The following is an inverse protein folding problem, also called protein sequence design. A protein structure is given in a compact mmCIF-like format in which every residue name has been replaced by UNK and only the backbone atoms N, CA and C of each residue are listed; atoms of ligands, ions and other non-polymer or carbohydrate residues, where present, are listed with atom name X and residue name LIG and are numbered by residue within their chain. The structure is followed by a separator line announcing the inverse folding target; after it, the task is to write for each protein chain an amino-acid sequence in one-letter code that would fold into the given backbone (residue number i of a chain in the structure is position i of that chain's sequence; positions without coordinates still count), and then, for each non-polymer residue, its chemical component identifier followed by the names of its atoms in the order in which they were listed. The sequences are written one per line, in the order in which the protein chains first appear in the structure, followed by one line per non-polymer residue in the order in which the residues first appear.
data_IF_366364255909
#
_entry.id   IF_366364255909
#
_cell.length_a   1.000
_cell.length_b   1.000
_cell.length_c   1.000
_cell.angle_alpha   90.00
_cell.angle_beta   90.00
_cell.angle_gamma   90.00
#
_symmetry.space_group_name_H-M   'P 1'
#
loop_
_entity.id
_entity.type
_entity.pdbx_description
1 polymer ?
#
# COMPACT_ATOMS: atom_id res chain seq x y z
N UNK A 1 -10.74 -14.62 16.47
CA UNK A 1 -11.11 -14.80 15.00
C UNK A 1 -9.72 -13.25 15.14
N UNK A 2 -8.35 -13.44 13.98
CA UNK A 2 -7.54 -12.61 14.38
C UNK A 2 -7.98 -11.89 13.17
N UNK A 3 -7.95 -9.96 13.45
CA UNK A 3 -7.11 -8.87 12.83
C UNK A 3 -6.41 -9.38 11.27
N UNK A 4 -7.30 -9.80 10.18
CA UNK A 4 -7.03 -10.05 9.39
C UNK A 4 -7.18 -8.41 8.11
N UNK A 5 -8.24 -8.12 8.20
CA UNK A 5 -8.39 -6.78 7.84
C UNK A 5 -7.10 -5.82 8.18
N UNK A 6 -6.66 -5.74 9.44
CA UNK A 6 -5.36 -5.10 9.85
C UNK A 6 -3.91 -4.67 9.39
N UNK A 7 -4.03 -6.07 8.77
CA UNK A 7 -2.37 -6.21 8.58
C UNK A 7 -2.49 -5.80 6.86
N UNK A 8 -3.53 -6.65 6.52
CA UNK A 8 -3.87 -6.11 4.54
C UNK A 8 -3.83 -4.62 4.68
N UNK A 9 -4.52 -3.79 5.53
CA UNK A 9 -4.65 -2.29 5.40
C UNK A 9 -3.23 -1.39 4.92
N UNK A 10 -2.35 -1.32 6.44
CA UNK A 10 -1.59 -0.53 5.90
C UNK A 10 -0.12 -1.50 4.62
N UNK A 11 0.19 -2.68 4.85
CA UNK A 11 1.42 -3.25 3.99
C UNK A 11 0.63 -3.71 2.46
N UNK A 12 -0.37 -3.27 1.98
CA UNK A 12 -1.13 -3.00 0.73
C UNK A 12 -1.30 -2.01 0.00
N UNK A 13 -1.18 -0.75 1.31
CA UNK A 13 -0.97 0.52 1.07
C UNK A 13 0.68 0.85 0.40
N UNK A 14 1.51 0.36 1.19
CA UNK A 14 3.33 0.60 0.82
C UNK A 14 3.40 -0.04 0.02
N UNK A 15 2.82 -1.15 -0.39
CA UNK A 15 2.99 -1.86 -1.81
C UNK A 15 2.67 -1.35 -2.90
N UNK A 16 1.52 -0.68 -2.86
CA UNK A 16 1.02 0.19 -4.09
C UNK A 16 1.82 1.35 -3.62
N UNK A 17 2.55 1.84 -3.10
CA UNK A 17 2.71 3.36 -2.75
C UNK A 17 4.29 3.20 -3.64
N UNK A 18 5.15 2.11 -2.84
CA UNK A 18 5.88 1.64 -3.52
C UNK A 18 6.44 1.08 -4.75
N UNK A 19 6.04 1.85 -5.90
CA UNK A 19 6.06 1.67 -7.18
C UNK A 19 6.87 3.10 -8.41
N UNK A 20 7.86 3.35 -8.51
CA UNK A 20 8.76 4.01 -9.05
C UNK A 20 9.82 3.93 -9.91
N UNK A 21 9.63 4.66 -10.85
CA UNK A 21 11.27 4.69 -12.09
C UNK A 21 11.68 5.88 -12.93
N UNK A 22 12.37 6.57 -13.38
CA UNK A 22 14.01 6.15 -13.19
C UNK A 22 15.03 7.88 -13.12
N UNK A 23 16.36 7.34 -13.02
CA UNK A 23 17.22 8.33 -13.27
C UNK A 23 17.67 9.40 -14.57
N UNK A 24 17.72 10.64 -14.51
CA UNK A 24 18.40 11.25 -15.36
C UNK A 24 19.48 12.38 -14.39
N UNK A 25 20.32 12.87 -15.08
CA UNK A 25 21.30 13.44 -13.98
C UNK A 25 21.14 14.92 -14.35
N UNK A 26 20.29 15.53 -13.48
CA UNK A 26 20.68 17.29 -13.80
C UNK A 26 20.41 17.67 -11.68
N UNK A 27 21.42 18.39 -11.86
CA UNK A 27 21.66 19.28 -10.36
C UNK A 27 20.90 20.29 -9.87
N UNK A 28 19.04 19.82 -9.40
CA UNK A 28 18.17 20.23 -8.65
C UNK A 28 18.49 20.35 -7.07
N UNK A 29 19.50 20.66 -6.42
CA UNK A 29 19.72 20.49 -5.19
C UNK A 29 18.37 20.73 -4.15
N UNK A 30 17.66 20.52 -4.13
CA UNK A 30 17.13 20.39 -3.00
C UNK A 30 17.42 19.22 -2.07
N UNK A 31 17.82 19.31 -0.71
CA UNK A 31 18.51 18.17 -0.06
C UNK A 31 16.91 17.18 0.45
N UNK A 32 17.38 16.13 -0.13
CA UNK A 32 16.19 15.18 -0.28
C UNK A 32 16.42 14.77 1.28
N UNK A 33 15.40 14.66 2.37
CA UNK A 33 15.43 13.63 3.01
C UNK A 33 14.89 12.17 3.15
N UNK A 34 15.67 11.64 2.67
CA UNK A 34 15.74 10.28 2.76
C UNK A 34 15.06 9.22 3.31
N UNK A 35 13.73 9.01 3.58
CA UNK A 35 13.09 8.44 5.10
C UNK A 35 13.05 6.96 4.78
N UNK A 36 14.08 5.73 5.25
CA UNK A 36 14.19 4.62 5.44
C UNK A 36 12.32 4.22 5.44
N UNK A 37 12.52 3.20 5.12
CA UNK A 37 10.98 2.25 5.58
C UNK A 37 11.36 1.59 6.72
N UNK A 38 10.74 1.60 7.62
CA UNK A 38 11.07 0.84 8.50
C UNK A 38 9.87 0.02 8.85
N UNK A 39 10.31 -0.99 7.52
CA UNK A 39 8.78 -2.24 7.55
C UNK A 39 9.29 -3.51 8.84
N UNK A 40 9.85 -3.15 9.83
CA UNK A 40 10.00 -4.06 10.86
C UNK A 40 9.00 -3.24 12.00
N UNK A 41 9.07 -2.63 12.16
CA UNK A 41 7.98 -1.85 13.40
C UNK A 41 6.47 -1.66 12.86
N UNK A 42 6.37 -1.43 11.20
CA UNK A 42 4.69 -1.87 10.56
C UNK A 42 4.81 -3.18 10.74
N UNK A 43 4.90 -4.05 10.64
CA UNK A 43 4.92 -5.43 10.40
C UNK A 43 4.55 -5.68 11.91
N UNK A 44 5.32 -5.75 12.73
CA UNK A 44 5.05 -5.82 14.23
C UNK A 44 3.78 -5.25 14.69
N UNK A 45 3.42 -3.91 14.94
CA UNK A 45 2.67 -2.93 15.04
C UNK A 45 1.19 -3.43 14.65
N UNK A 46 0.78 -4.08 13.59
CA UNK A 46 0.00 -4.82 12.73
C UNK A 46 -0.16 -5.88 13.53
N UNK A 47 0.77 -6.51 14.21
CA UNK A 47 0.45 -7.87 14.94
C UNK A 47 0.79 -8.63 13.68
N UNK A 48 1.89 -8.44 12.85
CA UNK A 48 2.51 -9.83 11.81
C UNK A 48 3.09 -11.23 12.59
N UNK A 49 2.46 -12.61 12.73
CA UNK A 49 3.24 -13.49 13.32
C UNK A 49 4.74 -13.79 12.49
N UNK A 50 5.67 -14.13 13.79
CA UNK A 50 6.96 -13.97 13.26
C UNK A 50 7.35 -15.26 11.85
N UNK A 51 6.27 -16.06 11.90
CA UNK A 51 6.58 -17.16 10.89
C UNK A 51 6.16 -16.34 9.47
N UNK A 52 5.30 -15.71 9.22
CA UNK A 52 4.45 -14.35 8.43
C UNK A 52 5.84 -13.28 8.09
N UNK A 53 6.51 -13.00 8.99
CA UNK A 53 7.85 -11.85 8.92
C UNK A 53 8.69 -12.65 8.37
N UNK A 54 9.16 -13.91 8.71
CA UNK A 54 10.65 -14.77 8.28
C UNK A 54 10.07 -14.76 6.90
N UNK A 55 8.78 -15.42 6.46
CA UNK A 55 8.22 -15.52 5.32
C UNK A 55 8.58 -14.09 4.15
N UNK A 56 8.31 -13.26 4.47
CA UNK A 56 7.57 -11.99 3.85
C UNK A 56 9.53 -11.20 3.82
N UNK A 57 10.05 -10.99 4.67
CA UNK A 57 11.68 -10.54 4.76
C UNK A 57 12.09 -10.48 3.53
N UNK A 58 12.85 -10.94 2.91
CA UNK A 58 13.46 -11.11 1.41
C UNK A 58 12.21 -9.69 0.22
N UNK A 59 11.05 -10.07 0.46
CA UNK A 59 10.26 -9.47 -0.43
C UNK A 59 9.68 -7.70 0.42
N UNK A 60 10.08 -7.62 1.56
CA UNK A 60 10.44 -6.44 2.41
C UNK A 60 12.09 -5.76 1.60
N UNK A 61 12.51 -6.46 1.92
CA UNK A 61 13.88 -6.19 0.80
C UNK A 61 14.33 -4.94 0.16
N UNK A 62 13.09 -5.89 -1.03
CA UNK A 62 12.64 -5.66 -1.75
C UNK A 62 12.16 -4.02 -2.31
N UNK A 63 10.92 -4.36 -1.59
CA UNK A 63 10.09 -3.14 -1.04
C UNK A 63 10.84 -1.87 -0.44
N UNK A 64 11.59 -2.13 0.13
CA UNK A 64 12.68 -1.33 1.16
C UNK A 64 13.44 -0.50 -0.19
N UNK A 65 14.28 -1.64 -0.90
CA UNK A 65 15.18 -1.50 -2.30
C UNK A 65 14.31 -0.13 -3.09
N UNK A 66 12.88 -0.27 -2.90
CA UNK A 66 12.25 0.38 -3.96
C UNK A 66 11.75 1.81 -4.06
N UNK A 67 11.24 1.50 -2.35
CA UNK A 67 10.64 2.73 -1.07
C UNK A 67 12.13 4.09 -1.44
N UNK A 68 13.88 3.53 -1.35
CA UNK A 68 14.19 4.01 -1.61
C UNK A 68 15.01 4.41 -2.94
N UNK A 69 14.66 3.48 -3.67
CA UNK A 69 15.15 3.72 -4.94
C UNK A 69 14.36 3.95 -6.05
N UNK A 70 14.49 5.21 -7.31
CA UNK A 70 13.61 5.10 -8.19
C UNK A 70 14.14 4.03 -9.17
N UNK A 71 13.79 2.84 -8.91
CA UNK A 71 13.40 1.66 -10.37
C UNK A 71 12.65 0.36 -9.84
N UNK A 72 11.47 0.57 -10.04
CA UNK A 72 10.45 -0.80 -9.86
C UNK A 72 10.28 -1.25 -11.08
N UNK A 73 9.98 -0.55 -12.09
CA UNK A 73 9.76 -1.30 -13.63
C UNK A 73 10.42 -2.16 -13.85
N UNK A 74 12.26 -2.36 -13.22
CA UNK A 74 13.10 -2.64 -13.47
C UNK A 74 13.52 -4.37 -12.71
N UNK A 75 12.44 -3.40 -10.73
CA UNK A 75 12.66 -4.85 -9.77
C UNK A 75 11.21 -5.72 -9.84
N UNK A 76 10.30 -5.38 -10.98
CA UNK A 76 9.01 -5.89 -11.05
C UNK A 76 8.93 -7.05 -10.70
N UNK A 77 9.69 -7.93 -11.84
CA UNK A 77 9.96 -9.24 -11.68
C UNK A 77 10.53 -9.99 -10.72
N UNK A 78 11.17 -8.96 -9.86
CA UNK A 78 11.79 -9.33 -8.38
C UNK A 78 10.81 -9.50 -7.72
N UNK A 79 9.91 -8.43 -7.26
CA UNK A 79 8.79 -8.24 -6.64
C UNK A 79 7.70 -9.65 -6.44
N UNK A 80 7.47 -9.69 -7.94
CA UNK A 80 6.57 -11.36 -8.20
C UNK A 80 7.42 -12.61 -7.82
N UNK A 81 8.93 -12.59 -8.21
CA UNK A 81 9.63 -13.55 -7.82
C UNK A 81 9.36 -14.10 -6.23
N UNK A 82 9.88 -12.91 -5.91
CA UNK A 82 9.81 -12.92 -3.87
C UNK A 82 8.46 -12.94 -3.41
N UNK A 83 7.58 -12.04 -4.03
CA UNK A 83 6.19 -12.49 -3.96
C UNK A 83 5.24 -14.02 -3.39
N UNK A 84 5.59 -14.73 -5.29
CA UNK A 84 5.97 -16.47 -4.56
C UNK A 84 6.25 -16.95 -4.34
N UNK A 85 7.84 -17.01 -3.66
CA UNK A 85 8.33 -17.46 -2.82
C UNK A 85 8.34 -17.39 -1.10
N UNK A 86 7.26 -16.01 -1.17
CA UNK A 86 6.98 -15.58 0.38
C UNK A 86 5.62 -16.81 0.44
N UNK A 87 4.81 -16.42 -0.29
CA UNK A 87 3.59 -17.19 -0.69
C UNK A 87 3.67 -18.94 -0.14
N UNK A 88 4.45 -19.28 -0.90
CA UNK A 88 4.70 -20.72 -0.82
C UNK A 88 5.65 -20.86 0.47
N UNK A 89 6.46 -20.24 1.06
CA UNK A 89 6.63 -20.08 2.75
C UNK A 89 6.41 -20.47 3.79
N UNK A 90 5.02 -19.31 3.55
CA UNK A 90 3.76 -19.24 4.50
C UNK A 90 2.74 -20.33 4.45
N UNK A 91 2.37 -21.13 3.21
CA UNK A 91 1.70 -22.03 3.11
C UNK A 91 2.28 -23.30 3.21
N UNK A 92 3.63 -23.27 3.51
CA UNK A 92 4.51 -24.71 3.86
C UNK A 92 4.68 -24.57 5.45
N UNK A 93 4.14 -23.59 6.04
CA UNK A 93 4.65 -23.10 7.54
C UNK A 93 3.18 -23.90 8.30
N UNK A 94 3.46 -25.04 9.04
CA UNK A 94 2.07 -25.93 9.57
C UNK A 94 1.68 -24.90 10.59
N UNK A 95 2.14 -24.26 11.81
CA UNK A 95 2.00 -23.25 12.59
C UNK A 95 1.40 -22.28 12.12
N UNK A 96 1.80 -21.42 11.09
CA UNK A 96 0.97 -20.18 10.35
C UNK A 96 -0.01 -20.19 9.81
N UNK A 97 -0.89 -19.46 11.11
CA UNK A 97 -2.49 -19.71 10.87
C UNK A 97 -2.97 -18.47 10.10
N UNK A 98 -1.75 -17.44 10.14
CA UNK A 98 -2.54 -16.33 8.88
C UNK A 98 -1.93 -16.46 7.23
N UNK A 99 -2.78 -17.21 6.92
CA UNK A 99 -2.36 -18.04 5.39
C UNK A 99 -2.62 -16.90 4.80
N UNK A 100 -3.48 -16.25 4.55
CA UNK A 100 -4.53 -15.11 3.61
C UNK A 100 -3.96 -13.62 4.07
N UNK A 101 -3.31 -12.79 5.16
CA UNK A 101 -2.63 -11.36 5.49
C UNK A 101 -2.10 -11.25 4.20
N UNK A 102 -0.82 -12.27 4.32
CA UNK A 102 0.14 -11.15 3.08
C UNK A 102 -0.37 -11.40 1.61
N UNK A 103 -1.10 -12.58 1.63
CA UNK A 103 -1.88 -12.30 0.00
C UNK A 103 -2.71 -11.37 -0.35
N UNK A 104 -3.90 -11.07 0.35
CA UNK A 104 -4.60 -10.11 0.17
C UNK A 104 -3.70 -8.53 0.59
N UNK A 105 -2.72 -8.55 1.24
CA UNK A 105 -1.51 -7.05 1.36
C UNK A 105 -1.01 -7.34 -0.22
N UNK A 106 -0.70 -8.39 -0.50
CA UNK A 106 0.06 -7.94 -1.59
C UNK A 106 -1.07 -8.64 -3.41
N UNK A 107 -2.22 -7.96 -2.93
CA UNK A 107 -3.30 -7.91 -4.31
C UNK A 107 -2.72 -7.56 -5.16
N UNK A 108 -1.98 -6.37 -5.10
CA UNK A 108 -1.38 -5.54 -6.54
C UNK A 108 -0.70 -6.58 -6.77
N UNK A 109 -0.10 -6.91 -6.80
CA UNK A 109 1.16 -7.64 -7.57
C UNK A 109 0.40 -9.36 -8.24
N UNK A 110 -0.79 -9.85 -7.66
CA UNK A 110 -1.18 -10.62 -8.37
C UNK A 110 -2.19 -10.67 -9.31
N UNK A 111 -2.38 -9.62 -9.02
CA UNK A 111 -3.33 -8.75 -10.60
C UNK A 111 -2.43 -8.70 -11.31
N UNK A 112 -1.32 -7.94 -10.93
CA UNK A 112 -0.17 -7.47 -12.00
C UNK A 112 0.80 -8.61 -12.49
N UNK A 113 1.53 -9.88 -11.51
CA UNK A 113 2.28 -10.60 -12.16
C UNK A 113 1.61 -11.50 -13.24
N UNK A 114 0.45 -12.21 -13.51
CA UNK A 114 0.58 -12.46 -14.46
C UNK A 114 0.01 -11.75 -15.41
N UNK A 115 -0.10 -10.72 -15.65
CA UNK A 115 -0.68 -9.63 -16.89
C UNK A 115 0.09 -8.77 -17.24
N UNK A 116 1.87 -9.12 -16.61
CA UNK A 116 2.81 -7.83 -16.75
C UNK A 116 2.82 -8.04 -18.20
N UNK A 117 2.31 -8.46 -19.58
CA UNK A 117 2.57 -8.16 -20.78
C UNK A 117 1.78 -7.18 -21.26
N UNK A 118 0.63 -6.76 -20.70
CA UNK A 118 -0.12 -6.39 -21.11
C UNK A 118 -0.03 -4.92 -20.47
N UNK A 119 0.71 -4.98 -18.96
CA UNK A 119 1.70 -3.53 -18.58
C UNK A 119 2.74 -3.08 -19.55
N UNK A 120 3.67 -4.43 -20.39
CA UNK A 120 4.68 -4.06 -21.57
C UNK A 120 4.34 -2.42 -22.46
N UNK A 121 3.22 -2.36 -22.39
CA UNK A 121 2.67 -1.32 -23.19
C UNK A 121 3.36 -0.12 -22.72
N UNK A 122 2.49 -0.07 -21.36
CA UNK A 122 2.70 1.20 -20.23
C UNK A 122 4.36 1.18 -19.92
N UNK A 123 5.07 0.39 -19.95
CA UNK A 123 6.38 0.24 -19.40
C UNK A 123 7.52 1.16 -20.39
N UNK A 124 7.09 1.88 -21.28
CA UNK A 124 8.03 2.74 -21.75
C UNK A 124 7.78 4.20 -21.05
N UNK A 125 6.47 4.43 -21.19
CA UNK A 125 6.26 6.03 -20.20
C UNK A 125 6.26 5.63 -18.95
N UNK A 126 6.02 4.71 -18.01
CA UNK A 126 6.51 4.41 -16.72
C UNK A 126 7.94 4.81 -16.39
N UNK A 127 8.71 3.77 -17.01
CA UNK A 127 9.95 4.24 -16.83
C UNK A 127 10.89 5.47 -17.31
N UNK A 128 10.51 6.46 -17.83
CA UNK A 128 10.54 7.51 -17.96
C UNK A 128 10.12 8.79 -16.89
N UNK A 129 8.65 8.25 -16.85
CA UNK A 129 7.49 9.48 -15.74
C UNK A 129 7.88 9.14 -14.28
N UNK A 130 7.70 7.91 -14.06
CA UNK A 130 6.82 7.42 -12.66
C UNK A 130 7.61 7.77 -11.60
N UNK A 131 8.65 7.90 -11.71
CA UNK A 131 10.05 8.39 -10.44
C UNK A 131 9.82 9.74 -10.50
N UNK A 132 9.53 11.26 -11.58
CA UNK A 132 9.51 11.79 -10.72
C UNK A 132 7.97 11.92 -10.71
N UNK A 133 7.11 11.66 -11.26
CA UNK A 133 5.63 11.75 -10.36
C UNK A 133 5.58 11.27 -9.38
N UNK A 134 6.24 10.46 -8.61
CA UNK A 134 6.23 9.78 -6.96
C UNK A 134 6.56 11.02 -6.68
N UNK A 135 8.35 11.71 -7.07
CA UNK A 135 8.54 12.45 -6.51
C UNK A 135 7.61 13.92 -6.10
N UNK A 136 7.33 14.15 -7.36
CA UNK A 136 6.85 15.49 -7.12
C UNK A 136 5.23 15.30 -6.00
N UNK A 137 4.63 14.14 -6.59
CA UNK A 137 3.51 13.65 -5.59
C UNK A 137 3.66 13.39 -3.73
N UNK A 138 4.88 12.77 -3.90
CA UNK A 138 5.71 12.73 -2.30
C UNK A 138 6.18 13.96 -1.85
N UNK A 139 6.89 15.00 -2.56
CA UNK A 139 6.51 16.81 -2.56
C UNK A 139 5.58 17.18 -2.36
N UNK A 140 4.49 17.08 -2.57
CA UNK A 140 2.97 17.71 -1.88
C UNK A 140 2.18 17.31 -1.34
N UNK A 141 2.31 15.72 -0.93
CA UNK A 141 1.48 14.96 -0.09
C UNK A 141 2.09 14.05 1.09
N UNK A 142 3.54 14.07 0.85
CA UNK A 142 4.09 14.10 2.28
C UNK A 142 4.36 12.25 2.85
N UNK A 143 4.11 11.43 1.53
CA UNK A 143 3.68 10.20 1.97
C UNK A 143 4.61 9.47 2.41
N UNK A 144 6.00 10.06 1.75
CA UNK A 144 7.09 8.96 2.89
C UNK A 144 7.65 9.33 4.24
N UNK A 145 7.32 11.03 4.27
CA UNK A 145 7.18 11.42 5.86
C UNK A 145 6.10 10.77 6.88
N UNK A 146 5.24 10.64 6.34
CA UNK A 146 3.80 10.29 6.84
C UNK A 146 4.25 8.86 7.34
N UNK A 147 4.65 7.81 6.79
CA UNK A 147 5.10 6.75 6.99
C UNK A 147 5.90 6.33 7.86
N UNK A 148 7.21 7.39 7.63
CA UNK A 148 8.03 7.68 8.70
C UNK A 148 7.56 7.90 10.10
N UNK A 149 7.11 9.06 10.03
CA UNK A 149 6.41 9.31 11.30
C UNK A 149 5.73 8.53 12.16
N UNK A 150 4.57 8.03 11.16
CA UNK A 150 3.79 6.83 11.98
C UNK A 150 4.57 5.90 12.62
N UNK A 151 5.79 5.26 11.99
CA UNK A 151 6.78 4.35 12.42
C UNK A 151 7.10 4.52 13.74
N UNK A 152 7.43 6.50 14.02
CA UNK A 152 7.96 6.83 15.11
C UNK A 152 7.39 7.32 16.44
N UNK A 153 5.98 7.28 16.21
CA UNK A 153 5.29 7.29 17.15
C UNK A 153 5.42 6.30 18.15
N UNK A 154 5.66 6.81 19.89
CA UNK A 154 5.91 5.78 20.63
C UNK A 154 5.08 4.76 21.20
N UNK A 155 3.85 4.75 20.95
CA UNK A 155 2.95 3.18 21.46
C UNK A 155 3.01 2.42 19.86
N UNK A 156 2.92 3.07 18.70
CA UNK A 156 3.33 2.62 17.58
C UNK A 156 4.24 1.45 17.77
N UNK A 157 5.44 1.86 18.02
CA UNK A 157 6.66 1.37 18.71
C UNK A 157 6.39 0.26 19.63
N UNK A 158 6.05 1.00 20.81
CA UNK A 158 5.22 0.16 22.14
C UNK A 158 4.91 -1.14 21.11
N UNK A 159 3.70 -1.11 20.49
CA UNK A 159 3.02 -2.18 20.28
C UNK A 159 3.36 -3.28 18.93
N UNK A 160 4.56 -2.27 18.58
CA UNK A 160 5.27 -3.18 17.69
C UNK A 160 6.44 -4.67 18.10
N UNK A 161 6.64 -4.31 19.32
CA UNK A 161 7.86 -5.35 20.51
C UNK A 161 6.66 -6.03 21.08
N UNK A 162 5.48 -5.31 20.96
CA UNK A 162 4.46 -6.20 22.14
C UNK A 162 3.65 -7.46 21.07
N UNK A 163 3.75 -7.60 20.20
CA UNK A 163 2.99 -8.55 19.20
C UNK A 163 1.81 -7.73 18.61
N UNK A 164 1.64 -6.91 18.30
CA UNK A 164 0.77 -5.72 17.61
C UNK A 164 -0.41 -5.36 18.41
N UNK A 165 -0.96 -4.05 18.00
CA UNK A 165 -2.27 -4.03 18.68
C UNK A 165 -2.70 -3.05 17.74
N UNK A 166 -3.91 -3.51 16.70
CA UNK A 166 -4.66 -2.67 15.70
C UNK A 166 -5.32 -1.13 16.18
N UNK A 167 -5.79 -1.31 17.52
CA UNK A 167 -6.81 -0.29 18.36
C UNK A 167 -5.83 0.90 18.38
N UNK A 168 -4.95 0.55 19.30
CA UNK A 168 -3.62 1.76 19.11
C UNK A 168 -3.28 1.91 17.60
N UNK A 169 -2.90 1.38 16.80
CA UNK A 169 -2.27 1.54 15.76
C UNK A 169 -3.42 2.36 14.87
N UNK A 170 -4.72 2.19 14.90
CA UNK A 170 -5.52 2.34 14.37
C UNK A 170 -5.55 4.19 14.62
N UNK A 171 -5.55 5.00 16.06
CA UNK A 171 -5.54 6.52 16.69
C UNK A 171 -4.34 6.95 15.60
N UNK A 172 -3.39 6.18 14.97
CA UNK A 172 -2.54 7.29 13.66
C UNK A 172 -2.95 7.05 12.54
N UNK A 173 -3.92 6.37 12.53
CA UNK A 173 -4.24 6.10 10.52
C UNK A 173 -4.79 6.98 10.00
N UNK A 174 -5.57 8.13 10.89
CA UNK A 174 -5.80 8.92 9.76
C UNK A 174 -4.86 10.21 9.19
N UNK A 175 -3.81 10.31 9.75
CA UNK A 175 -2.95 11.12 9.12
C UNK A 175 -2.31 9.73 7.29
N UNK A 176 -2.10 8.93 7.92
CA UNK A 176 -1.84 7.97 6.88
C UNK A 176 -2.76 8.39 5.79
N UNK A 177 -4.20 7.82 5.66
CA UNK A 177 -4.88 7.99 5.07
C UNK A 177 -5.12 9.33 4.88
N UNK A 178 -4.69 10.37 5.12
CA UNK A 178 -4.73 11.91 4.27
C UNK A 178 -3.81 11.59 3.13
N UNK A 179 -2.49 11.48 3.50
CA UNK A 179 -1.93 11.10 2.72
C UNK A 179 -1.52 10.89 1.65
N UNK A 180 -2.08 8.63 1.45
CA UNK A 180 -2.71 7.90 0.70
C UNK A 180 -3.74 8.99 -0.40
N UNK A 181 -4.57 9.48 0.26
CA UNK A 181 -5.74 10.23 -0.35
C UNK A 181 -4.99 11.43 -1.47
N UNK A 182 -4.31 12.00 -1.25
CA UNK A 182 -3.66 12.99 -1.50
C UNK A 182 -2.31 12.12 -2.85
N UNK A 183 -1.82 11.10 -1.84
CA UNK A 183 -1.07 10.76 -3.01
C UNK A 183 -1.79 9.59 -4.53
N UNK A 184 -2.49 8.74 -3.99
CA UNK A 184 -3.05 8.17 -5.24
C UNK A 184 -3.56 9.05 -6.07
N UNK A 185 -4.14 10.29 -5.78
CA UNK A 185 -4.56 10.86 -6.53
C UNK A 185 -3.78 11.69 -7.22
N UNK A 186 -2.65 12.42 -6.66
CA UNK A 186 -1.57 12.99 -7.51
C UNK A 186 -0.94 12.04 -8.34
N UNK A 187 -0.77 10.63 -7.93
CA UNK A 187 -0.04 10.01 -9.15
C UNK A 187 -0.78 9.57 -10.57
N UNK A 188 -2.00 9.30 -9.98
CA UNK A 188 -2.90 8.83 -11.02
C UNK A 188 -3.40 10.22 -11.93
N UNK A 189 -3.36 11.46 -11.53
CA UNK A 189 -3.88 12.51 -12.43
C UNK A 189 -2.10 12.70 -12.94
N UNK A 190 -0.78 13.03 -12.60
CA UNK A 190 0.38 13.58 -12.78
C UNK A 190 0.63 12.12 -14.17
N UNK A 191 -0.29 10.87 -13.75
CA UNK A 191 0.75 9.96 -15.04
C UNK A 191 -0.36 9.80 -16.40
N UNK A 192 -1.57 10.12 -15.71
CA UNK A 192 -2.64 10.15 -16.88
C UNK A 192 -1.97 11.61 -17.71
N UNK A 193 -1.57 12.17 -16.98
CA UNK A 193 -0.90 14.07 -17.91
C UNK A 193 0.19 13.53 -18.73
N UNK A 194 0.74 12.77 -18.37
CA UNK A 194 2.52 12.10 -18.64
C UNK A 194 2.17 10.88 -19.34
N UNK A 195 1.52 10.09 -19.50
CA UNK A 195 1.20 8.81 -20.21
C UNK A 195 0.13 9.04 -21.08
N UNK A 196 -0.62 9.80 -20.71
CA UNK A 196 -2.10 10.01 -21.30
C UNK A 196 -3.11 8.34 -21.55
N UNK A 197 -4.42 8.44 -21.97
CA UNK A 197 -5.41 7.34 -21.91
C UNK A 197 -5.02 6.10 -22.27
N UNK A 198 -3.45 5.25 -22.21
CA UNK A 198 -3.59 4.32 -22.53
C UNK A 198 -4.54 3.24 -21.89
N UNK A 199 -4.51 2.77 -22.75
CA UNK A 199 -5.83 1.54 -22.18
C UNK A 199 -4.83 0.25 -21.29
N UNK A 200 -3.82 0.34 -20.85
CA UNK A 200 -3.18 -0.07 -20.04
C UNK A 200 -3.41 0.97 -18.35
N UNK A 201 -3.59 2.15 -18.64
CA UNK A 201 -3.74 2.63 -17.59
C UNK A 201 -4.68 2.31 -16.74
N UNK A 202 -5.91 2.36 -16.59
CA UNK A 202 -7.25 1.54 -16.23
C UNK A 202 -6.48 0.52 -15.31
N UNK A 203 -6.24 -0.25 -16.07
CA UNK A 203 -5.22 -1.88 -15.14
C UNK A 203 -4.18 -1.70 -13.87
N UNK A 204 -3.33 0.14 -14.17
CA UNK A 204 -2.60 0.01 -13.57
C UNK A 204 -3.57 0.39 -11.88
N UNK A 205 -4.39 1.42 -12.20
CA UNK A 205 -5.26 1.93 -11.35
C UNK A 205 -5.72 1.01 -10.30
N UNK A 206 -6.27 0.04 -11.58
CA UNK A 206 -6.85 -1.37 -11.04
C UNK A 206 -5.65 -2.03 -9.91
N UNK A 207 -4.47 -2.77 -10.72
CA UNK A 207 -3.49 -3.06 -9.85
C UNK A 207 -3.16 -2.38 -8.33
N UNK A 208 -3.18 -0.78 -8.33
CA UNK A 208 -2.79 0.57 -7.27
C UNK A 208 -3.85 -0.18 -5.87
N UNK A 209 -5.36 0.06 -6.62
CA UNK A 209 -6.32 0.21 -5.88
C UNK A 209 -6.58 -1.31 -5.39
N UNK A 210 -6.00 -2.51 -5.83
CA UNK A 210 -6.83 -4.05 -5.65
C UNK A 210 -6.35 -4.53 -3.59
N UNK A 211 -5.13 -3.64 -3.22
CA UNK A 211 -5.42 -3.88 -1.78
C UNK A 211 -6.58 -3.28 -1.11
N UNK A 212 -6.89 -2.52 -1.14
CA UNK A 212 -8.03 -1.04 -0.98
C UNK A 212 -9.29 -1.75 -0.96
N UNK A 213 -9.39 -2.09 -2.76
CA UNK A 213 -10.83 -2.92 -2.94
C UNK A 213 -11.08 -4.05 -1.85
N UNK A 214 -10.11 -5.11 -1.72
CA UNK A 214 -10.09 -6.30 -0.92
C UNK A 214 -10.41 -5.78 0.84
N UNK A 215 -9.60 -4.70 1.22
CA UNK A 215 -10.28 -4.69 2.44
C UNK A 215 -11.52 -4.14 2.28
N UNK A 216 -12.05 -3.23 1.48
CA UNK A 216 -12.99 -3.12 1.30
C UNK A 216 -14.42 -4.04 1.12
N UNK A 217 -14.21 -4.54 0.27
CA UNK A 217 -14.35 -6.03 -0.02
C UNK A 217 -14.76 -6.93 1.73
N UNK A 218 -13.99 -7.20 2.30
CA UNK A 218 -13.70 -7.67 3.77
C UNK A 218 -14.50 -7.12 4.37
N UNK A 219 -14.67 -5.74 4.53
CA UNK A 219 -15.08 -4.99 5.77
C UNK A 219 -16.65 -4.96 5.33
N UNK A 220 -17.18 -5.23 3.89
CA UNK A 220 -18.53 -5.61 4.06
C UNK A 220 -19.13 -6.98 4.04
N UNK A 221 -18.00 -7.71 4.18
CA UNK A 221 -18.90 -8.91 4.54
C UNK A 221 -18.79 -9.01 5.48
N UNK A 222 -18.49 -7.97 6.88
CA UNK A 222 -18.27 -8.31 8.41
C UNK A 222 -20.02 -8.04 9.21
N UNK A 223 -19.76 -8.60 9.78
CA UNK A 223 -21.01 -8.57 10.81
C UNK A 223 -21.69 -6.78 11.15
N UNK A 224 -23.04 -6.53 10.79
CA UNK A 224 -22.79 -5.05 11.13
C UNK A 224 -22.69 -4.16 12.59
N UNK A 225 -22.43 -5.34 13.50
CA UNK A 225 -21.92 -4.60 14.81
C UNK A 225 -20.26 -4.70 14.85
N UNK A 226 -19.69 -5.80 14.14
CA UNK A 226 -18.39 -5.18 13.96
C UNK A 226 -17.64 -4.23 13.40
N UNK A 227 -18.39 -4.16 12.04
CA UNK A 227 -18.48 -3.34 11.13
C UNK A 227 -18.74 -1.85 11.38
N UNK A 228 -19.78 -1.31 12.26
CA UNK A 228 -19.42 -0.56 13.77
C UNK A 228 -19.01 -0.01 14.10
N UNK A 229 -18.56 -0.99 14.94
CA UNK A 229 -17.41 -0.87 16.32
C UNK A 229 -16.23 -0.37 15.39
N UNK A 230 -15.84 -1.14 13.99
CA UNK A 230 -14.71 -0.88 13.19
C UNK A 230 -14.71 0.95 12.71
N UNK A 231 -15.74 1.36 12.33
CA UNK A 231 -16.23 2.57 11.82
C UNK A 231 -15.81 3.40 12.80
N UNK A 232 -16.40 3.21 13.62
CA UNK A 232 -16.45 4.02 15.48
C UNK A 232 -15.22 4.47 15.67
N UNK A 233 -14.03 3.87 15.69
CA UNK A 233 -12.57 3.81 15.76
C UNK A 233 -11.74 4.03 14.91
N UNK A 234 -12.33 3.99 13.31
CA UNK A 234 -11.67 4.17 12.49
C UNK A 234 -11.84 6.40 12.35
N UNK A 235 -10.47 6.97 12.15
CA UNK A 235 -10.35 8.17 11.90
C UNK A 235 -11.32 8.65 10.44
N UNK A 236 -12.33 9.51 10.56
CA UNK A 236 -13.47 9.47 8.91
C UNK A 236 -12.75 9.72 7.83
N UNK A 237 -10.86 10.18 7.96
CA UNK A 237 -10.17 9.99 6.89
C UNK A 237 -9.98 8.65 6.09
N UNK A 238 -10.41 7.41 6.82
CA UNK A 238 -9.81 5.93 6.12
C UNK A 238 -11.65 5.50 6.28
N UNK A 239 -12.77 6.02 6.14
CA UNK A 239 -14.06 5.38 6.01
C UNK A 239 -14.20 4.89 4.88
N UNK A 240 -13.37 5.43 3.58
CA UNK A 240 -13.40 4.65 2.35
C UNK A 240 -13.20 3.50 2.07
N UNK A 241 -12.05 2.79 3.04
CA UNK A 241 -11.96 1.40 3.31
C UNK A 241 -12.81 0.36 4.09
N UNK A 242 -14.10 1.28 3.94
CA UNK A 242 -15.41 0.42 4.55
C UNK A 242 -16.36 0.31 3.47
N UNK A 243 -16.83 0.87 2.74
CA UNK A 243 -17.33 0.42 1.35
C UNK A 243 -16.90 0.32 -0.28
N UNK A 244 -16.76 -0.87 -0.66
CA UNK A 244 -16.30 -1.01 -1.69
C UNK A 244 -17.36 0.04 -3.27
N UNK A 245 -18.21 0.23 -3.16
CA UNK A 245 -18.67 1.62 -3.50
C UNK A 245 -17.95 2.70 -3.70
N UNK A 246 -17.60 2.80 -2.89
CA UNK A 246 -16.40 4.42 -2.61
C UNK A 246 -15.18 4.28 -3.31
N UNK A 247 -14.65 3.03 -3.15
CA UNK A 247 -13.30 2.73 -3.38
C UNK A 247 -13.51 2.28 -5.38
N UNK A 248 -14.60 2.48 -5.80
CA UNK A 248 -15.39 1.84 -7.21
C UNK A 248 -15.42 3.39 -7.86
N UNK A 249 -15.89 4.39 -7.24
CA UNK A 249 -15.54 5.69 -7.62
C UNK A 249 -14.34 6.24 -7.64
N UNK A 250 -13.40 6.09 -7.02
CA UNK A 250 -11.82 6.26 -7.03
C UNK A 250 -11.18 5.04 -8.45
N UNK A 251 -12.03 4.46 -8.19
CA UNK A 251 -11.00 3.34 -9.48
C UNK A 251 -11.83 4.09 -11.19
N UNK A 252 -12.64 4.47 -10.66
CA UNK A 252 -13.00 5.38 -12.09
C UNK A 252 -13.22 7.03 -12.02
N UNK A 253 -12.02 7.29 -11.43
CA UNK A 253 -11.14 8.80 -11.29
C UNK A 253 -12.09 9.67 -10.50
N UNK A 254 -13.43 9.33 -9.84
CA UNK A 254 -14.07 10.28 -9.47
C UNK A 254 -13.46 9.74 -7.66
N UNK A 255 -12.56 11.30 -7.55
CA UNK A 255 -12.17 11.04 -5.94
C UNK A 255 -13.08 11.55 -5.12
N UNK A 256 -14.21 11.78 -5.48
CA UNK A 256 -15.13 12.00 -4.23
C UNK A 256 -15.33 11.15 -3.20
N UNK A 257 -15.61 9.72 -3.96
CA UNK A 257 -15.34 8.40 -3.09
C UNK A 257 -14.61 8.27 -2.00
N UNK A 258 -12.84 9.19 -1.99
CA UNK A 258 -12.70 9.23 -0.71
C UNK A 258 -13.12 10.17 0.25
N UNK A 259 -14.48 10.68 0.11
CA UNK A 259 -14.37 12.12 1.17
C UNK A 259 -15.90 11.15 1.65
N UNK A 260 -16.34 9.83 1.73
CA UNK A 260 -16.99 9.04 2.35
C UNK A 260 -16.78 8.71 3.69
N UNK A 261 -18.11 9.05 4.51
CA UNK A 261 -17.92 8.86 5.48
C UNK A 261 -18.65 8.02 6.06
N UNK A 262 -18.96 6.86 6.75
CA UNK A 262 -19.42 6.29 7.42
C UNK A 262 -20.74 6.93 8.45
N UNK A 263 -21.62 5.99 8.32
CA UNK A 263 -22.71 6.98 9.51
C UNK A 263 -23.23 5.22 10.09
N UNK A 264 -22.87 5.85 11.45
CA UNK A 264 -23.23 5.51 12.73
C UNK A 264 -24.62 4.98 12.94
#
# INVERSE_FOLDING_TARGET
MTNRLSIIGLIGLIIALSVDARIDSRPFARRRTHYKLDYETILGAIGTPDCVKKCVDPFMEVISEVWNKNNVVDKADTLCKERAKALKCIKSQFLCNDKNGFETASKSLDMYCPRQKLFDTLRPCLRANLSTVIDICDDRCKIRYGVHKFTHYDDVKLVSRLGGNMLTVSDHLGEICGFVKCGIKCITEELKSKCGDITGFMGMVEVLLAPIESIAQGADEMQPGMKLLIAARLDKKCHFFMSPTEVEKVRNFDFSGFNYVFKL
#
